data_IF_301121745977
#
_entry.id   IF_301121745977
#
_cell.length_a   1.000
_cell.length_b   1.000
_cell.length_c   1.000
_cell.angle_alpha   90.00
_cell.angle_beta   90.00
_cell.angle_gamma   90.00
#
_symmetry.space_group_name_H-M   'P 1'
#
loop_
_entity.id
_entity.type
_entity.pdbx_description
1 polymer ?
#
# COMPACT_ATOMS: atom_id res chain seq x y z
N UNK A 1 12.53 5.88 -6.57
CA UNK A 1 12.11 5.25 -7.66
C UNK A 1 12.58 5.69 -8.74
N UNK A 2 13.00 6.94 -9.30
CA UNK A 2 12.92 7.92 -10.46
C UNK A 2 14.02 7.43 -10.62
N UNK A 3 15.28 7.80 -10.08
CA UNK A 3 16.70 7.56 -10.37
C UNK A 3 17.41 6.35 -10.29
N UNK A 4 16.50 5.04 -9.37
CA UNK A 4 16.28 3.41 -9.88
C UNK A 4 16.29 3.14 -11.17
N UNK A 5 14.92 3.76 -11.08
CA UNK A 5 14.09 3.21 -12.90
C UNK A 5 15.34 3.69 -13.85
N UNK A 6 16.08 4.84 -13.67
CA UNK A 6 16.86 5.49 -14.81
C UNK A 6 17.90 4.52 -15.00
N UNK A 7 18.95 4.52 -13.81
CA UNK A 7 19.88 3.22 -13.31
C UNK A 7 19.54 2.59 -14.65
N UNK A 8 18.14 1.70 -14.51
CA UNK A 8 17.55 0.36 -15.36
C UNK A 8 17.17 0.95 -16.56
N UNK A 9 17.68 1.85 -16.83
CA UNK A 9 17.67 2.26 -18.73
C UNK A 9 15.92 2.63 -18.93
N UNK A 10 15.15 2.73 -17.68
CA UNK A 10 13.43 3.42 -17.97
C UNK A 10 14.27 4.63 -18.53
N UNK A 11 12.80 4.80 -19.65
CA UNK A 11 12.47 6.39 -20.27
C UNK A 11 11.66 6.83 -18.68
N UNK A 12 12.08 7.82 -18.18
CA UNK A 12 11.13 8.61 -17.74
C UNK A 12 10.30 10.02 -18.00
N UNK A 13 9.11 10.07 -17.65
CA UNK A 13 8.05 11.02 -18.37
C UNK A 13 7.26 11.86 -16.78
N UNK A 14 7.10 12.53 -16.68
CA UNK A 14 6.58 13.56 -15.70
C UNK A 14 4.72 14.30 -16.28
N UNK A 15 4.21 14.04 -15.88
CA UNK A 15 3.11 15.08 -15.90
C UNK A 15 3.64 16.79 -15.97
N UNK A 16 2.75 17.31 -16.87
CA UNK A 16 2.69 18.83 -17.02
C UNK A 16 1.47 19.12 -16.05
N UNK A 17 2.31 20.29 -15.17
CA UNK A 17 1.55 21.25 -13.98
C UNK A 17 0.95 22.31 -14.42
N UNK A 18 -0.26 22.93 -14.52
CA UNK A 18 -0.78 24.81 -14.48
C UNK A 18 -0.76 25.23 -13.44
N UNK A 19 0.00 26.18 -13.66
CA UNK A 19 -0.10 27.65 -12.32
C UNK A 19 -1.42 28.34 -12.68
N UNK A 20 -1.70 28.85 -11.45
CA UNK A 20 -1.21 28.53 -9.93
C UNK A 20 -1.94 27.26 -9.52
N UNK A 21 -3.19 27.09 -9.83
CA UNK A 21 -3.64 25.22 -9.28
C UNK A 21 -2.84 24.40 -9.16
N UNK A 22 -1.80 23.92 -9.78
CA UNK A 22 -0.92 23.06 -9.77
C UNK A 22 -1.29 21.90 -10.22
N UNK A 23 -2.45 21.96 -11.05
CA UNK A 23 -3.35 20.66 -12.48
C UNK A 23 -2.50 19.98 -12.80
N UNK A 24 -3.15 18.86 -12.97
CA UNK A 24 -2.26 18.05 -14.08
C UNK A 24 -2.93 18.41 -15.30
N UNK A 25 -2.34 19.03 -16.50
CA UNK A 25 -2.51 19.67 -18.09
C UNK A 25 -2.94 18.48 -18.91
N UNK A 26 -4.74 18.33 -18.69
CA UNK A 26 -5.55 17.09 -19.00
C UNK A 26 -4.90 16.60 -20.50
N UNK A 27 -4.84 17.68 -21.44
CA UNK A 27 -4.61 17.21 -22.71
C UNK A 27 -3.14 16.55 -22.84
N UNK A 28 -1.87 17.45 -22.98
CA UNK A 28 -0.67 16.54 -22.14
C UNK A 28 -0.80 15.24 -21.49
N UNK A 29 -1.34 14.92 -20.14
CA UNK A 29 -1.72 13.75 -19.69
C UNK A 29 -2.21 12.65 -20.95
N UNK A 30 -3.34 13.07 -21.57
CA UNK A 30 -3.64 11.86 -22.35
C UNK A 30 -3.00 12.09 -23.78
N UNK A 31 -2.09 12.53 -24.09
CA UNK A 31 -1.19 12.53 -25.11
C UNK A 31 0.12 11.82 -24.58
N UNK A 32 0.64 12.05 -23.70
CA UNK A 32 1.41 10.64 -23.13
C UNK A 32 1.21 9.66 -22.79
N UNK A 33 -0.33 9.12 -22.43
CA UNK A 33 -0.55 8.10 -21.46
C UNK A 33 -1.13 7.37 -23.43
N UNK A 34 -1.34 8.11 -24.53
CA UNK A 34 -1.88 7.67 -25.82
C UNK A 34 -1.14 7.16 -26.74
N UNK A 35 0.42 7.51 -26.39
CA UNK A 35 1.38 7.44 -27.38
C UNK A 35 2.04 6.36 -27.18
N UNK A 36 1.70 4.50 -26.92
CA UNK A 36 1.93 3.79 -26.95
C UNK A 36 0.70 2.59 -27.83
N UNK A 37 1.43 2.82 -28.93
CA UNK A 37 0.55 1.73 -30.10
C UNK A 37 1.88 0.20 -30.65
N UNK A 38 3.03 -0.01 -30.26
CA UNK A 38 3.90 -0.32 -30.19
C UNK A 38 4.10 -1.55 -29.04
N UNK A 39 3.82 -2.72 -29.67
CA UNK A 39 3.27 -4.17 -28.60
C UNK A 39 4.53 -4.39 -27.55
N UNK A 40 5.79 -4.00 -28.11
CA UNK A 40 7.48 -4.56 -27.52
C UNK A 40 7.74 -3.85 -26.34
N UNK A 41 7.03 -2.56 -25.64
CA UNK A 41 7.78 -1.92 -24.95
C UNK A 41 6.64 -1.99 -23.77
N UNK A 42 6.78 -2.34 -22.66
CA UNK A 42 6.06 -2.35 -21.28
C UNK A 42 6.51 -0.97 -20.74
N UNK A 43 5.75 -0.70 -19.18
CA UNK A 43 5.47 0.73 -19.23
C UNK A 43 4.25 0.92 -17.90
N UNK A 44 5.03 2.12 -16.98
CA UNK A 44 4.67 2.07 -15.50
C UNK A 44 3.71 3.41 -15.23
N UNK A 45 2.60 3.32 -15.54
CA UNK A 45 1.93 4.90 -14.91
C UNK A 45 2.04 5.22 -13.50
N UNK A 46 2.53 6.09 -12.76
CA UNK A 46 2.76 5.97 -11.42
C UNK A 46 1.63 7.05 -11.46
N UNK A 47 0.15 6.55 -10.82
CA UNK A 47 -0.70 7.61 -10.59
C UNK A 47 -0.78 8.20 -8.89
N UNK A 48 -0.54 8.85 -8.20
CA UNK A 48 -1.06 9.56 -6.85
C UNK A 48 -2.75 9.67 -7.17
N UNK A 49 -3.10 9.09 -5.76
CA UNK A 49 -4.81 9.79 -5.95
C UNK A 49 -5.00 10.96 -5.62
N UNK A 50 -3.94 11.85 -4.90
CA UNK A 50 -4.16 13.24 -4.96
C UNK A 50 -2.97 13.86 -4.71
N UNK A 51 -2.85 15.30 -5.00
CA UNK A 51 -1.87 16.21 -4.65
C UNK A 51 -1.76 15.82 -3.18
N UNK A 52 -0.31 15.94 -3.02
CA UNK A 52 0.04 15.64 -1.57
C UNK A 52 0.21 17.45 -1.09
N UNK A 53 0.52 18.07 -2.06
CA UNK A 53 1.16 19.94 -1.76
C UNK A 53 -0.62 20.69 -1.80
N UNK A 54 -1.35 20.24 -2.86
CA UNK A 54 -2.88 21.34 -3.03
C UNK A 54 -4.28 20.74 -2.98
N UNK A 55 -4.11 19.34 -2.16
CA UNK A 55 -4.94 18.62 -1.96
C UNK A 55 -6.08 18.04 -3.37
N UNK A 56 -5.70 18.42 -4.38
CA UNK A 56 -6.30 18.00 -5.54
C UNK A 56 -6.40 17.06 -6.05
N UNK A 57 -7.62 16.00 -6.36
CA UNK A 57 -7.97 14.97 -6.74
C UNK A 57 -8.29 14.64 -8.12
N UNK A 58 -7.08 14.12 -9.02
CA UNK A 58 -7.00 13.53 -9.90
C UNK A 58 -7.96 12.31 -10.49
N UNK A 59 -8.57 12.60 -12.34
CA UNK A 59 -9.29 12.07 -12.78
C UNK A 59 -9.26 10.14 -12.68
N UNK A 60 -9.78 9.52 -12.29
CA UNK A 60 -9.58 8.11 -12.36
C UNK A 60 -9.48 7.39 -13.71
N UNK A 61 -10.60 8.43 -14.82
CA UNK A 61 -10.26 7.72 -16.26
C UNK A 61 -8.94 7.68 -16.93
N UNK A 62 -8.17 8.73 -16.53
CA UNK A 62 -6.72 8.29 -16.59
C UNK A 62 -5.90 7.08 -16.65
N UNK A 63 -6.29 6.89 -15.14
CA UNK A 63 -5.76 5.01 -14.73
C UNK A 63 -6.42 3.53 -15.74
N UNK A 64 -7.86 4.11 -16.08
CA UNK A 64 -8.95 3.50 -17.64
C UNK A 64 -7.59 3.78 -18.85
N UNK A 65 -7.66 4.50 -18.75
CA UNK A 65 -6.91 4.97 -20.22
C UNK A 65 -5.61 4.59 -20.62
N UNK A 66 -4.95 4.83 -19.51
CA UNK A 66 -3.37 4.21 -19.59
C UNK A 66 -3.52 2.51 -19.69
N UNK A 67 -4.08 1.63 -19.29
CA UNK A 67 -4.61 0.25 -19.38
C UNK A 67 -4.83 0.03 -20.86
N UNK A 68 -5.79 1.06 -21.27
CA UNK A 68 -6.03 0.71 -22.46
C UNK A 68 -4.97 0.43 -23.64
N UNK A 69 -4.41 1.59 -23.11
CA UNK A 69 -2.95 1.98 -23.83
C UNK A 69 -1.52 0.69 -23.52
N UNK A 70 -1.78 0.14 -22.67
CA UNK A 70 -0.79 -1.34 -22.56
C UNK A 70 0.15 -0.60 -21.86
N UNK A 71 -0.19 0.04 -20.58
CA UNK A 71 0.22 0.43 -19.31
C UNK A 71 -0.14 -0.06 -18.17
N UNK A 72 0.78 -0.44 -17.52
CA UNK A 72 0.71 -1.34 -16.12
C UNK A 72 0.44 0.40 -15.36
N UNK A 73 -0.52 0.26 -14.50
CA UNK A 73 -0.80 1.28 -13.32
C UNK A 73 -0.64 0.72 -12.24
N UNK A 74 0.27 1.69 -11.11
CA UNK A 74 0.14 1.11 -9.93
C UNK A 74 -0.37 3.07 -9.78
N UNK A 75 -1.28 2.80 -8.47
CA UNK A 75 -2.49 3.75 -7.59
C UNK A 75 -1.29 3.88 -6.41
N UNK A 76 -0.97 5.10 -6.20
CA UNK A 76 -0.32 5.63 -4.73
C UNK A 76 -1.51 6.23 -4.06
N UNK A 77 -1.91 5.40 -3.04
CA UNK A 77 -2.89 5.40 -1.99
C UNK A 77 -2.24 5.46 -0.44
N UNK A 78 -1.29 6.61 -0.68
CA UNK A 78 -0.20 6.43 0.83
C UNK A 78 -1.18 8.11 1.17
N UNK A 79 -1.63 8.61 0.70
CA UNK A 79 -2.64 10.14 1.28
C UNK A 79 -3.68 9.04 2.05
N UNK A 80 -4.13 8.42 1.90
CA UNK A 80 -5.78 7.73 1.92
C UNK A 80 -5.79 7.11 3.95
N UNK A 81 -6.64 7.23 4.30
CA UNK A 81 -6.93 6.89 5.55
C UNK A 81 -7.99 5.83 5.67
N UNK A 82 -8.21 4.93 6.54
CA UNK A 82 -9.26 3.79 6.35
C UNK A 82 -10.14 3.59 5.89
N UNK A 83 -10.81 4.88 6.53
CA UNK A 83 -12.60 5.20 5.56
C UNK A 83 -12.50 5.70 4.01
N UNK A 84 -10.96 6.38 3.82
CA UNK A 84 -11.52 6.29 1.86
C UNK A 84 -11.00 5.19 1.44
N UNK A 85 -10.11 4.78 2.04
CA UNK A 85 -9.53 3.09 1.31
C UNK A 85 -10.70 2.35 1.17
N UNK A 86 -11.56 2.10 2.00
CA UNK A 86 -13.07 1.44 1.78
C UNK A 86 -13.80 1.89 0.72
N UNK A 87 -13.80 3.14 0.32
CA UNK A 87 -14.59 3.88 -0.35
C UNK A 87 -14.13 3.89 -2.00
N UNK A 88 -12.76 3.49 -1.66
CA UNK A 88 -11.98 3.92 -3.29
C UNK A 88 -12.27 3.37 -4.58
N UNK A 89 -13.31 2.29 -4.36
CA UNK A 89 -13.71 1.87 -5.51
C UNK A 89 -12.63 1.49 -6.44
N UNK A 90 -11.87 0.12 -5.90
CA UNK A 90 -10.48 -0.32 -6.49
C UNK A 90 -11.21 -1.78 -7.16
N UNK A 91 -12.12 -1.93 -7.34
CA UNK A 91 -13.05 -3.24 -7.98
C UNK A 91 -13.60 -2.41 -9.33
N UNK A 92 -13.91 -1.29 -9.46
CA UNK A 92 -14.18 -0.74 -10.50
C UNK A 92 -12.69 -0.38 -11.06
N UNK A 93 -11.49 0.70 -10.48
CA UNK A 93 -10.58 1.11 -11.18
C UNK A 93 -9.68 0.12 -11.59
N UNK A 94 -9.34 -1.16 -10.92
CA UNK A 94 -8.72 -2.26 -11.35
C UNK A 94 -7.42 -1.99 -11.43
N UNK A 95 -6.19 -1.01 -10.88
CA UNK A 95 -4.83 -1.11 -10.80
C UNK A 95 -4.32 -2.18 -11.00
N UNK A 96 -3.08 -2.69 -11.76
CA UNK A 96 -2.14 -3.41 -11.41
C UNK A 96 -1.32 -3.69 -9.91
N UNK A 97 -1.44 -2.65 -9.04
CA UNK A 97 -0.59 -2.35 -8.34
C UNK A 97 -1.42 -1.39 -7.34
N UNK A 98 -1.43 -1.55 -6.11
CA UNK A 98 -1.58 -0.24 -4.89
C UNK A 98 -0.59 -0.15 -4.16
N UNK A 99 0.18 0.98 -3.82
CA UNK A 99 0.85 1.58 -2.53
C UNK A 99 0.51 2.26 -1.98
N UNK A 100 0.07 1.76 -0.49
CA UNK A 100 -0.21 2.76 0.53
C UNK A 100 0.58 2.65 1.86
N UNK A 101 0.47 3.25 3.12
CA UNK A 101 0.98 3.11 4.34
C UNK A 101 0.13 2.64 5.15
N UNK A 102 1.04 1.50 5.75
CA UNK A 102 0.38 0.68 6.66
C UNK A 102 -0.04 1.10 8.26
N UNK A 103 0.27 2.32 8.47
CA UNK A 103 0.10 2.66 9.65
C UNK A 103 -1.41 3.65 9.12
N UNK A 104 -1.44 4.55 7.72
CA UNK A 104 -2.47 5.43 7.64
C UNK A 104 -3.73 4.57 7.50
N UNK A 105 -3.67 3.76 6.48
CA UNK A 105 -4.32 2.48 6.73
C UNK A 105 -5.41 1.65 8.02
N UNK A 106 -4.62 0.98 8.69
CA UNK A 106 -5.41 0.19 9.50
C UNK A 106 -4.81 1.30 11.27
N UNK A 107 -4.20 2.51 11.24
CA UNK A 107 -4.71 3.62 11.93
C UNK A 107 -3.77 2.69 13.40
N UNK A 108 -3.46 2.01 13.31
CA UNK A 108 -1.99 1.22 14.44
C UNK A 108 -0.68 1.34 14.16
N UNK A 109 0.22 1.27 15.16
CA UNK A 109 1.52 0.57 14.62
C UNK A 109 1.81 -0.90 14.72
N UNK A 110 2.97 -1.04 13.55
CA UNK A 110 4.00 -0.17 13.11
C UNK A 110 3.89 1.05 12.15
N UNK A 111 4.72 2.44 12.49
CA UNK A 111 5.16 3.17 11.56
C UNK A 111 6.09 3.21 10.75
N UNK A 112 6.47 3.46 9.60
CA UNK A 112 7.44 3.09 8.77
C UNK A 112 7.23 1.88 7.86
N UNK A 113 6.33 1.36 8.13
CA UNK A 113 5.98 0.10 7.40
C UNK A 113 5.51 0.53 5.54
N UNK A 114 5.21 0.62 4.55
CA UNK A 114 4.35 0.40 3.30
C UNK A 114 3.97 -1.17 2.96
N UNK A 115 2.75 -1.09 2.35
CA UNK A 115 2.55 -2.12 1.49
C UNK A 115 2.14 -2.04 0.09
N UNK A 116 2.45 -2.98 -0.81
CA UNK A 116 2.74 -3.05 -1.82
C UNK A 116 1.51 -4.26 -2.10
N UNK A 117 0.26 -3.73 -2.62
CA UNK A 117 -1.28 -4.78 -3.40
C UNK A 117 -0.80 -4.97 -4.92
N UNK A 118 -0.62 -6.02 -4.72
CA UNK A 118 -0.19 -6.58 -6.70
C UNK A 118 -1.65 -7.68 -7.34
N UNK A 119 -1.97 -7.29 -7.97
CA UNK A 119 -2.86 -7.91 -8.41
C UNK A 119 -2.47 -9.50 -9.11
N UNK A 120 -3.32 -10.26 -9.07
CA UNK A 120 -3.04 -11.77 -9.11
C UNK A 120 -2.65 -11.71 -10.68
N UNK A 121 -3.08 -11.14 -11.61
CA UNK A 121 -3.12 -11.56 -13.06
C UNK A 121 -1.61 -10.18 -13.30
N UNK A 122 -1.44 -9.37 -12.59
CA UNK A 122 0.04 -8.70 -12.81
C UNK A 122 0.96 -9.34 -12.49
N UNK A 123 1.20 -10.33 -11.37
CA UNK A 123 2.27 -10.85 -10.67
C UNK A 123 2.98 -11.55 -12.05
N UNK A 124 2.95 -11.52 -12.98
CA UNK A 124 3.56 -12.26 -14.08
C UNK A 124 5.12 -11.11 -14.34
N UNK A 125 4.54 -9.58 -14.42
CA UNK A 125 5.67 -8.47 -14.26
C UNK A 125 6.55 -8.58 -13.64
N UNK A 126 6.23 -8.99 -12.15
CA UNK A 126 7.36 -9.24 -11.52
C UNK A 126 8.69 -9.95 -11.74
N UNK A 127 9.73 -9.82 -11.94
CA UNK A 127 10.76 -10.63 -11.72
C UNK A 127 10.97 -11.16 -10.68
N UNK A 128 11.12 -12.40 -10.24
CA UNK A 128 11.96 -12.90 -8.92
C UNK A 128 13.06 -12.70 -8.89
N UNK A 129 13.61 -11.82 -7.33
CA UNK A 129 14.85 -11.70 -7.45
C UNK A 129 15.24 -12.37 -6.17
N UNK A 130 16.53 -13.29 -6.75
CA UNK A 130 17.11 -13.74 -5.46
C UNK A 130 17.74 -13.09 -4.30
N UNK A 131 18.12 -12.07 -4.30
CA UNK A 131 18.63 -10.60 -3.61
C UNK A 131 17.03 -10.67 -2.59
N UNK A 132 16.04 -10.39 -3.01
CA UNK A 132 15.00 -10.05 -2.44
C UNK A 132 14.43 -10.80 -1.51
N UNK A 133 14.46 -12.25 -1.94
CA UNK A 133 14.37 -13.72 -0.74
C UNK A 133 14.98 -13.46 0.57
N UNK A 134 16.65 -13.01 0.16
CA UNK A 134 17.45 -12.38 1.33
C UNK A 134 17.06 -11.39 2.26
N UNK A 135 16.32 -10.22 2.02
CA UNK A 135 15.60 -9.58 3.26
C UNK A 135 14.80 -10.05 3.76
N UNK A 136 14.99 -10.45 5.39
CA UNK A 136 14.55 -11.23 5.98
C UNK A 136 12.45 -11.09 5.74
N UNK A 137 12.05 -12.30 5.21
CA UNK A 137 10.78 -12.17 5.48
C UNK A 137 9.96 -12.28 6.64
N UNK A 138 9.49 -11.01 6.87
CA UNK A 138 8.75 -11.00 8.53
C UNK A 138 7.51 -11.60 8.25
N UNK A 139 6.76 -12.77 8.92
CA UNK A 139 5.07 -12.86 8.86
C UNK A 139 4.61 -12.24 9.69
N UNK A 140 3.90 -11.53 9.33
CA UNK A 140 2.65 -10.63 9.94
C UNK A 140 1.19 -11.60 10.62
N UNK A 141 1.43 -12.22 11.47
CA UNK A 141 0.19 -13.25 12.37
C UNK A 141 -0.68 -11.99 12.98
N UNK A 142 -1.91 -12.02 12.96
CA UNK A 142 -2.50 -11.42 14.10
C UNK A 142 -2.47 -11.72 15.31
N UNK A 143 -2.59 -10.88 15.97
CA UNK A 143 -2.21 -11.28 17.91
C UNK A 143 -3.10 -12.43 18.24
N UNK A 144 -4.43 -12.34 18.12
CA UNK A 144 -5.19 -13.24 18.31
C UNK A 144 -5.30 -14.45 17.97
N UNK A 145 -4.06 -15.34 16.90
CA UNK A 145 -3.72 -16.28 16.30
C UNK A 145 -2.54 -17.24 17.29
N UNK A 146 -1.49 -16.11 17.76
CA UNK A 146 -0.68 -16.62 18.18
C UNK A 146 -0.71 -17.68 19.23
N UNK A 147 -1.85 -17.70 20.25
CA UNK A 147 -2.05 -19.11 21.24
C UNK A 147 -2.16 -20.17 20.70
N UNK A 148 -2.36 -20.49 19.30
CA UNK A 148 -2.50 -21.62 18.46
C UNK A 148 -1.28 -22.30 17.40
N UNK A 149 -0.22 -21.62 17.30
CA UNK A 149 1.12 -22.29 16.70
C UNK A 149 1.68 -23.11 17.50
N UNK A 150 2.08 -24.12 16.81
CA UNK A 150 3.26 -25.12 17.33
C UNK A 150 4.62 -24.33 18.20
N UNK A 151 4.99 -24.71 19.03
CA UNK A 151 6.06 -23.93 20.43
C UNK A 151 7.29 -24.09 19.27
N UNK A 152 7.68 -24.70 18.39
CA UNK A 152 8.80 -25.24 17.66
C UNK A 152 9.17 -23.99 16.71
N UNK A 153 8.38 -22.85 16.21
CA UNK A 153 8.92 -21.94 15.55
C UNK A 153 9.13 -20.71 15.83
N UNK A 154 8.97 -20.32 16.81
CA UNK A 154 9.03 -19.10 18.23
C UNK A 154 10.84 -18.69 18.00
N UNK A 155 11.52 -18.10 16.74
CA UNK A 155 12.70 -17.64 17.79
C UNK A 155 12.72 -16.59 18.04
N UNK A 156 12.42 -16.86 19.32
CA UNK A 156 12.94 -14.79 20.31
C UNK A 156 14.03 -14.26 20.27
N UNK A 157 15.23 -14.85 19.51
CA UNK A 157 16.58 -14.33 19.75
C UNK A 157 16.55 -13.22 18.37
N UNK A 158 15.67 -12.65 17.65
CA UNK A 158 15.87 -11.74 16.84
C UNK A 158 14.58 -10.37 16.79
N UNK A 159 14.63 -9.71 17.68
CA UNK A 159 13.82 -8.46 17.29
C UNK A 159 13.36 -7.60 18.11
N UNK A 160 13.48 -6.74 18.85
CA UNK A 160 13.34 -4.87 19.40
C UNK A 160 12.43 -5.24 20.68
N UNK A 161 13.15 -4.80 21.62
CA UNK A 161 12.48 -4.96 22.61
C UNK A 161 11.94 -3.82 22.84
N UNK A 162 10.43 -3.95 22.32
CA UNK A 162 8.99 -3.00 22.97
C UNK A 162 8.51 -3.40 23.80
N UNK A 163 8.16 -2.58 24.91
CA UNK A 163 6.99 -3.34 25.60
C UNK A 163 5.79 -3.40 25.47
N UNK A 164 5.86 -5.04 25.63
CA UNK A 164 4.18 -5.83 25.60
C UNK A 164 3.41 -5.15 26.53
N UNK A 165 2.54 -4.69 25.99
CA UNK A 165 0.72 -4.54 26.69
C UNK A 165 0.48 -5.57 27.43
N UNK A 166 0.54 -5.08 28.63
CA UNK A 166 0.18 -6.39 29.88
C UNK A 166 -1.49 -6.60 29.71
N UNK A 167 -1.41 -7.69 29.21
CA UNK A 167 -2.57 -7.93 29.40
C UNK A 167 -3.75 -7.62 30.34
N UNK A 168 -4.61 -6.79 29.91
CA UNK A 168 -6.01 -5.86 30.81
C UNK A 168 -7.04 -6.88 30.80
N UNK A 169 -7.24 -7.96 30.61
CA UNK A 169 -8.03 -9.04 30.14
C UNK A 169 -8.41 -10.14 31.92
N UNK A 170 -7.32 -9.91 32.66
CA UNK A 170 -7.62 -10.29 33.96
C UNK A 170 -8.00 -9.78 35.19
N UNK A 171 -7.83 -7.94 34.68
CA UNK A 171 -8.15 -7.19 36.00
C UNK A 171 -9.81 -6.79 35.86
N UNK A 172 -10.65 -7.31 34.71
CA UNK A 172 -11.77 -7.36 34.82
C UNK A 172 -12.37 -7.99 35.19
N UNK A 173 -12.33 -9.48 35.35
CA UNK A 173 -12.82 -10.76 36.14
C UNK A 173 -12.85 -10.77 37.20
N UNK A 174 -11.47 -10.19 37.65
CA UNK A 174 -11.44 -10.32 39.31
C UNK A 174 -12.29 -8.85 40.33
N UNK A 175 -12.72 -7.48 39.22
CA UNK A 175 -13.84 -6.67 39.82
C UNK A 175 -15.11 -7.16 39.85
N UNK A 176 -15.14 -7.68 38.77
CA UNK A 176 -17.05 -8.60 38.54
C UNK A 176 -17.52 -9.55 40.24
N UNK A 177 -15.96 -10.60 40.01
CA UNK A 177 -16.54 -11.26 41.19
C UNK A 177 -16.20 -10.59 42.02
N UNK A 178 -15.50 -9.80 43.08
CA UNK A 178 -15.54 -9.06 44.06
C UNK A 178 -16.68 -8.01 44.08
N UNK A 179 -17.54 -8.15 43.41
CA UNK A 179 -18.77 -6.91 43.43
C UNK A 179 -19.80 -8.08 43.83
N UNK A 180 -19.43 -9.50 43.32
CA UNK A 180 -21.20 -10.34 44.22
C UNK A 180 -20.83 -11.03 45.04
N UNK A 181 -19.38 -11.05 45.86
CA UNK A 181 -18.85 -11.75 47.24
C UNK A 181 -19.68 -10.63 48.23
N UNK A 182 -19.75 -9.51 48.49
CA UNK A 182 -20.78 -8.56 49.16
C UNK A 182 -22.19 -8.29 49.43
N UNK A 183 -22.72 -9.27 48.19
CA UNK A 183 -24.01 -9.20 48.67
C UNK A 183 -24.89 -10.57 48.92
N UNK A 184 -24.58 -11.33 49.80
CA UNK A 184 -25.25 -12.13 50.62
C UNK A 184 -24.88 -11.84 52.10
#
# INVERSE_FOLDING_TARGET
MVESAEKRGAKIMSASFSWPGMRIQTAKMKKMLSKRKTEKKKGLLVFPHMSRMTGVRYPYLWMKLARENGWHVILDACTLGPKDMDTLGITLIQPDFVICSFFKVFGENPTGFATLFIKKSSKEVLQTSILARSIGMVSIVRAGKLSNLPEEEVDTTSSFSGPIPSNSKQKQSEIYDKANKTRN
#
